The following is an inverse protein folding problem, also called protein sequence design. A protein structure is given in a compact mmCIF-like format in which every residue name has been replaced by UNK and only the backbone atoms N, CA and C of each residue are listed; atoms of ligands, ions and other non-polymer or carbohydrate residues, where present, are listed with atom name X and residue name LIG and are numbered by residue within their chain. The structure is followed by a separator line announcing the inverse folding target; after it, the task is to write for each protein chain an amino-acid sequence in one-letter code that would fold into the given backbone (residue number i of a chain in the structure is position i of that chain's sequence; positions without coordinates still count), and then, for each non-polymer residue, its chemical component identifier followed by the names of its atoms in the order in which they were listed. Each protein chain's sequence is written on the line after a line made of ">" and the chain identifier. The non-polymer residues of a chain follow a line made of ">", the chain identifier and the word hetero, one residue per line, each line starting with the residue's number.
data_IF_488520743537
#
_entry.id   IF_488520743537
#
_cell.length_a   1.000
_cell.length_b   1.000
_cell.length_c   1.000
_cell.angle_alpha   90.00
_cell.angle_beta   90.00
_cell.angle_gamma   90.00
#
_symmetry.space_group_name_H-M   'P 1'
#
loop_
_entity.id
_entity.type
_entity.pdbx_description
1 polymer ?
#
# COMPACT_ATOMS: atom_id res chain seq x y z
N UNK A 1 -6.50 -16.35 29.63
CA UNK A 1 -5.38 -15.90 28.96
C UNK A 1 -5.23 -14.45 28.92
N UNK A 2 -6.52 -13.57 29.51
CA UNK A 2 -6.38 -12.18 30.07
C UNK A 2 -5.65 -11.85 31.08
N UNK A 3 -5.41 -12.54 32.21
CA UNK A 3 -4.82 -12.18 33.22
C UNK A 3 -3.17 -12.12 33.20
N UNK A 4 -2.88 -12.28 32.48
CA UNK A 4 -0.76 -11.83 31.97
C UNK A 4 -0.93 -11.35 30.52
N UNK A 5 -1.64 -10.69 30.13
CA UNK A 5 -1.42 -9.43 29.18
C UNK A 5 -1.22 -8.54 30.28
N UNK A 6 -1.75 -7.65 30.98
CA UNK A 6 -1.04 -6.42 31.43
C UNK A 6 0.20 -5.76 31.31
N UNK A 7 1.35 -7.50 31.70
CA UNK A 7 2.35 -6.86 32.23
C UNK A 7 3.37 -6.60 30.65
N UNK A 8 2.96 -6.97 29.74
CA UNK A 8 3.34 -7.77 28.01
C UNK A 8 3.23 -6.48 27.02
N UNK A 9 1.64 -5.80 27.19
CA UNK A 9 1.55 -4.38 26.22
C UNK A 9 2.27 -3.14 26.96
N UNK A 10 2.82 -2.73 26.03
CA UNK A 10 3.12 -1.47 26.26
C UNK A 10 2.58 -0.28 26.22
N UNK A 11 2.85 0.48 27.33
CA UNK A 11 2.67 1.65 27.87
C UNK A 11 1.89 3.01 27.04
N UNK A 12 2.14 2.41 25.53
CA UNK A 12 1.48 3.22 24.39
C UNK A 12 0.63 2.51 23.74
N UNK A 13 -0.02 1.61 24.44
CA UNK A 13 -1.31 0.92 24.37
C UNK A 13 -2.65 1.35 24.88
N UNK A 14 -3.56 1.57 23.93
CA UNK A 14 -4.70 2.26 24.44
C UNK A 14 -5.52 1.22 25.66
N UNK A 15 -6.06 1.96 26.32
CA UNK A 15 -6.68 1.31 27.53
C UNK A 15 -7.60 0.53 27.30
N UNK A 16 -8.49 0.66 26.09
CA UNK A 16 -9.91 0.10 26.21
C UNK A 16 -8.61 -1.40 25.48
N UNK A 17 -7.69 -1.31 25.44
CA UNK A 17 -7.18 -3.05 25.37
C UNK A 17 -7.18 -3.58 26.09
N UNK A 18 -6.61 -2.95 27.01
CA UNK A 18 -6.22 -3.14 28.65
C UNK A 18 -7.14 -3.94 29.40
N UNK A 19 -7.89 -3.61 29.12
CA UNK A 19 -9.19 -3.53 30.05
C UNK A 19 -10.59 -4.65 29.75
N UNK A 20 -10.03 -5.10 28.13
CA UNK A 20 -11.49 -5.98 27.85
C UNK A 20 -10.88 -7.28 28.44
N UNK A 21 -11.88 -8.00 28.40
CA UNK A 21 -11.79 -9.44 28.07
C UNK A 21 -12.14 -10.22 27.22
N UNK A 22 -12.24 -9.61 26.10
CA UNK A 22 -13.18 -9.94 24.33
C UNK A 22 -12.23 -8.75 23.85
N UNK A 23 -11.35 -8.83 22.96
CA UNK A 23 -10.94 -8.18 21.55
C UNK A 23 -12.21 -8.23 20.68
N UNK A 24 -13.05 -7.37 20.21
CA UNK A 24 -13.58 -7.01 18.80
C UNK A 24 -12.76 -7.18 17.98
N UNK A 25 -12.64 -7.63 16.58
CA UNK A 25 -11.97 -7.97 15.79
C UNK A 25 -12.92 -7.49 14.71
N UNK A 26 -12.74 -6.82 13.40
CA UNK A 26 -12.94 -6.47 12.80
C UNK A 26 -12.66 -6.57 11.53
N UNK A 27 -12.65 -7.18 10.13
CA UNK A 27 -12.18 -7.06 8.46
C UNK A 27 -11.22 -5.91 8.55
N UNK A 28 -10.20 -5.76 8.58
CA UNK A 28 -9.67 -5.30 7.50
C UNK A 28 -9.76 -4.23 5.83
N UNK A 29 -10.53 -4.92 5.44
CA UNK A 29 -10.90 -4.78 4.14
C UNK A 29 -12.17 -3.53 4.38
N UNK A 30 -12.87 -3.98 5.45
CA UNK A 30 -13.94 -2.26 5.69
C UNK A 30 -13.30 -1.37 5.87
N UNK A 31 -11.84 -0.90 5.24
CA UNK A 31 -11.09 0.50 5.88
C UNK A 31 -10.31 0.26 4.55
N UNK A 32 -9.49 -0.95 4.42
CA UNK A 32 -8.71 -1.09 2.79
C UNK A 32 -8.20 -2.38 2.48
N UNK A 33 -9.01 -3.23 1.47
CA UNK A 33 -8.61 -4.43 1.17
C UNK A 33 -6.80 -4.44 1.01
N UNK A 34 -6.62 -3.68 0.77
CA UNK A 34 -4.60 -3.92 1.01
C UNK A 34 -3.86 -3.30 2.52
N UNK A 35 -3.19 -4.31 2.28
CA UNK A 35 -2.46 -4.15 3.82
C UNK A 35 -1.25 -3.12 4.33
N UNK A 36 -1.62 -1.93 3.44
CA UNK A 36 -0.53 -0.73 3.37
C UNK A 36 -0.01 -0.16 4.45
N UNK A 37 -1.47 0.27 4.99
CA UNK A 37 -0.81 1.14 6.71
C UNK A 37 0.20 0.64 7.66
N UNK A 38 0.54 -0.85 7.93
CA UNK A 38 1.53 -1.09 8.39
C UNK A 38 2.63 -0.84 7.89
N UNK A 39 2.74 -1.04 6.72
CA UNK A 39 4.15 -0.45 5.89
C UNK A 39 4.66 0.52 5.79
N UNK A 40 3.48 1.90 6.21
CA UNK A 40 3.70 3.25 5.99
C UNK A 40 3.85 3.57 7.53
N UNK A 41 4.45 2.73 8.58
CA UNK A 41 4.66 3.19 9.89
C UNK A 41 5.89 3.59 9.75
N UNK A 42 6.19 4.72 10.79
CA UNK A 42 7.20 5.51 10.64
C UNK A 42 8.50 4.21 11.34
N UNK A 43 9.82 4.54 11.20
CA UNK A 43 10.95 3.37 10.87
C UNK A 43 10.68 2.27 10.20
N UNK A 44 10.11 2.33 9.14
CA UNK A 44 10.14 0.77 8.01
C UNK A 44 10.60 1.26 6.74
N UNK A 45 10.61 2.93 6.47
CA UNK A 45 11.50 3.41 5.56
C UNK A 45 11.27 2.65 4.13
N UNK A 46 9.62 2.34 4.19
CA UNK A 46 10.20 1.65 2.48
C UNK A 46 10.04 2.76 1.37
N UNK A 47 10.57 1.71 0.44
CA UNK A 47 10.83 2.90 -0.87
C UNK A 47 9.89 2.16 -1.96
N UNK A 48 9.93 1.09 -2.01
CA UNK A 48 9.30 0.22 -3.00
C UNK A 48 7.89 -0.28 -2.36
N UNK A 49 6.75 -0.17 -2.67
CA UNK A 49 5.75 -0.64 -2.34
C UNK A 49 5.21 -1.69 -3.72
N UNK A 50 4.84 -3.15 -3.48
CA UNK A 50 4.25 -4.06 -4.31
C UNK A 50 2.99 -4.39 -3.89
N UNK A 51 1.77 -4.21 -4.46
CA UNK A 51 0.72 -4.12 -4.23
C UNK A 51 -0.14 -5.70 -4.75
N UNK A 52 -0.37 -6.85 -4.77
CA UNK A 52 -1.11 -7.23 -5.35
C UNK A 52 -2.50 -7.52 -4.97
N UNK A 53 -3.64 -7.05 -5.56
CA UNK A 53 -4.98 -6.65 -5.44
C UNK A 53 -5.55 -8.24 -5.99
N UNK A 54 -5.88 -9.12 -5.15
CA UNK A 54 -6.94 -9.97 -5.66
C UNK A 54 -8.63 -9.51 -5.26
N UNK A 55 -8.86 -8.23 -5.11
CA UNK A 55 -9.71 -7.69 -3.73
C UNK A 55 -11.17 -7.95 -6.08
N UNK A 56 -12.81 -8.55 -5.14
CA UNK A 56 -13.75 -9.03 -5.99
C UNK A 56 -13.95 -7.73 -6.99
N UNK A 57 -13.59 -6.73 -6.25
CA UNK A 57 -14.51 -4.84 -6.69
C UNK A 57 -12.83 -4.16 -7.37
N UNK A 58 -11.74 -4.56 -7.49
CA UNK A 58 -10.18 -4.73 -8.18
C UNK A 58 -10.70 -3.49 -9.25
N UNK A 59 -11.89 -3.21 -9.55
CA UNK A 59 -12.30 -2.52 -11.06
C UNK A 59 -13.24 -1.28 -10.13
N UNK A 60 -13.61 -1.35 -9.81
CA UNK A 60 -14.90 -0.31 -8.79
C UNK A 60 -13.78 0.28 -7.54
N UNK A 61 -13.22 -0.07 -6.90
CA UNK A 61 -12.44 0.14 -5.47
C UNK A 61 -11.15 0.35 -5.90
N UNK A 62 -10.78 1.67 -5.67
CA UNK A 62 -9.38 2.57 -5.48
C UNK A 62 -8.68 2.35 -4.62
N UNK A 63 -8.08 1.22 -4.02
CA UNK A 63 -7.74 0.96 -2.36
C UNK A 63 -6.18 1.61 -2.26
N UNK A 64 -5.42 2.26 -3.51
CA UNK A 64 -4.37 3.04 -3.85
C UNK A 64 -4.53 4.43 -3.18
N UNK A 65 -5.71 4.91 -3.78
CA UNK A 65 -6.63 6.33 -3.43
C UNK A 65 -7.04 6.56 -2.19
N UNK A 66 -7.74 5.73 -1.43
CA UNK A 66 -7.93 4.87 -0.13
C UNK A 66 -6.87 5.50 0.80
N UNK A 67 -5.50 5.20 0.81
CA UNK A 67 -4.51 5.33 1.63
C UNK A 67 -4.26 6.94 1.51
N UNK A 68 -4.22 8.06 0.65
CA UNK A 68 -4.40 8.91 0.36
C UNK A 68 -4.91 9.90 1.72
N UNK A 69 -5.79 9.53 2.59
CA UNK A 69 -6.46 9.69 3.86
C UNK A 69 -5.82 9.42 5.08
N UNK A 70 -5.01 8.23 4.84
CA UNK A 70 -4.49 7.78 5.73
C UNK A 70 -2.73 8.65 6.03
N UNK A 71 -1.99 8.84 4.81
CA UNK A 71 -0.71 9.77 4.69
C UNK A 71 -0.85 11.11 4.76
N UNK A 72 -2.80 11.56 4.85
CA UNK A 72 -2.22 12.97 4.96
C UNK A 72 -2.64 13.15 6.71
N UNK A 73 -3.25 12.38 7.03
CA UNK A 73 -3.90 12.23 8.82
C UNK A 73 -2.53 12.17 9.48
N UNK A 74 -1.63 11.38 8.93
CA UNK A 74 -0.07 11.21 9.22
C UNK A 74 0.82 11.91 9.39
N UNK A 75 1.22 12.81 8.53
CA UNK A 75 1.79 13.68 7.54
C UNK A 75 2.74 12.84 7.09
N UNK A 76 2.36 11.21 6.20
CA UNK A 76 3.89 10.76 5.63
C UNK A 76 4.06 11.44 4.20
N UNK A 77 5.47 11.60 3.81
CA UNK A 77 6.03 12.24 2.76
C UNK A 77 6.04 11.14 1.54
N UNK A 78 5.97 11.64 0.74
CA UNK A 78 6.77 10.91 -0.39
C UNK A 78 5.75 9.58 -1.18
N UNK A 79 4.48 10.00 -0.26
CA UNK A 79 3.56 8.59 -0.98
C UNK A 79 3.01 9.33 -2.07
N UNK A 80 2.57 8.89 -3.26
CA UNK A 80 2.37 9.16 -4.77
C UNK A 80 0.78 9.43 -4.08
N UNK A 81 0.53 10.47 -3.37
CA UNK A 81 -1.26 11.31 -3.56
C UNK A 81 -2.01 11.24 -5.24
N UNK A 82 -3.03 10.68 -5.03
CA UNK A 82 -4.10 10.76 -6.17
C UNK A 82 -3.45 9.26 -7.19
N UNK A 83 -2.79 8.50 -6.98
CA UNK A 83 -2.27 7.37 -7.34
C UNK A 83 -3.38 6.40 -7.12
N UNK A 84 -4.04 5.84 -8.39
CA UNK A 84 -4.91 5.03 -8.65
C UNK A 84 -5.33 4.95 -9.97
N UNK A 85 -6.70 5.12 -10.38
CA UNK A 85 -7.51 5.30 -11.63
C UNK A 85 -8.88 5.72 -11.27
N UNK A 86 -9.71 6.64 -11.99
CA UNK A 86 -10.80 6.94 -11.88
C UNK A 86 -11.82 6.02 -11.19
N UNK A 87 -12.26 6.32 -9.90
CA UNK A 87 -13.79 5.10 -9.84
C UNK A 87 -14.42 6.12 -10.09
N UNK A 88 -15.93 5.12 -9.95
CA UNK A 88 -17.14 5.84 -10.13
C UNK A 88 -17.42 6.41 -8.63
N UNK A 89 -17.44 7.71 -8.22
CA UNK A 89 -17.76 8.31 -7.22
C UNK A 89 -19.39 7.78 -6.63
N UNK A 90 -18.79 6.68 -5.75
CA UNK A 90 -20.48 6.12 -5.24
C UNK A 90 -20.92 7.60 -4.19
N UNK A 91 -22.38 8.20 -4.72
CA UNK A 91 -22.89 9.20 -3.85
C UNK A 91 -22.76 8.68 -2.26
N UNK A 92 -23.01 9.28 -1.34
CA UNK A 92 -22.73 9.39 0.04
C UNK A 92 -24.21 8.86 0.03
N UNK A 93 -25.34 8.54 -0.32
CA UNK A 93 -26.60 7.13 -0.42
C UNK A 93 -25.92 6.08 -0.67
N UNK A 94 -25.27 6.10 -1.74
CA UNK A 94 -24.69 4.79 -2.08
C UNK A 94 -24.04 4.06 -1.12
N UNK A 95 -23.17 4.77 -0.49
CA UNK A 95 -22.06 4.25 0.53
C UNK A 95 -23.16 3.92 1.85
N UNK A 96 -23.23 5.06 2.33
CA UNK A 96 -24.66 4.09 3.24
C UNK A 96 -25.10 3.20 3.32
N UNK A 97 -25.99 3.01 1.71
CA UNK A 97 -26.51 1.65 1.53
C UNK A 97 -26.04 0.36 1.91
N UNK A 98 -24.42 0.76 1.00
CA UNK A 98 -23.74 -0.41 1.03
C UNK A 98 -23.33 -1.06 2.55
N UNK A 99 -22.66 0.24 3.25
CA UNK A 99 -21.97 -0.14 4.73
C UNK A 99 -23.73 -0.88 5.60
N UNK A 100 -24.88 0.13 5.15
CA UNK A 100 -25.87 -1.02 6.12
C UNK A 100 -26.19 -2.22 5.71
N UNK A 101 -25.76 -2.50 4.02
CA UNK A 101 -26.24 -3.97 3.89
C UNK A 101 -25.25 -4.50 3.97
N UNK A 102 -24.00 -4.02 4.64
CA UNK A 102 -22.62 -4.92 4.85
C UNK A 102 -22.90 -5.11 6.68
N UNK A 103 -23.61 -5.00 7.20
CA UNK A 103 -23.72 -4.29 8.88
C UNK A 103 -24.37 -5.98 8.84
N UNK A 104 -24.03 -6.86 9.53
CA UNK A 104 -24.20 -8.04 10.11
C UNK A 104 -24.19 -7.68 11.94
N UNK A 105 -25.65 -8.03 12.49
CA UNK A 105 -25.88 -7.22 13.87
C UNK A 105 -25.64 -8.61 14.54
N UNK A 106 -26.04 -10.07 14.02
CA UNK A 106 -26.16 -11.04 14.70
C UNK A 106 -25.30 -12.22 14.30
N UNK A 107 -24.52 -12.70 15.08
CA UNK A 107 -24.40 -14.91 14.04
C UNK A 107 -25.01 -15.13 13.33
N UNK A 108 -26.82 -15.18 14.12
CA UNK A 108 -27.71 -15.77 13.30
C UNK A 108 -27.73 -15.21 11.55
N UNK A 109 -27.47 -13.86 12.21
CA UNK A 109 -27.55 -13.07 10.74
C UNK A 109 -26.61 -13.64 9.41
N UNK A 110 -25.23 -13.62 10.22
CA UNK A 110 -24.04 -14.11 9.51
C UNK A 110 -24.23 -15.37 8.68
N UNK A 111 -25.03 -16.13 9.59
CA UNK A 111 -25.24 -17.45 9.24
C UNK A 111 -26.39 -17.56 7.94
N UNK A 112 -26.97 -17.15 8.03
CA UNK A 112 -28.31 -16.73 7.28
C UNK A 112 -27.96 -16.42 5.92
N UNK A 113 -27.13 -14.99 6.08
CA UNK A 113 -26.29 -14.52 4.48
C UNK A 113 -25.31 -15.64 3.76
N UNK A 114 -24.14 -16.36 4.73
CA UNK A 114 -23.74 -17.44 4.10
C UNK A 114 -24.44 -18.33 3.22
N UNK A 115 -25.62 -18.99 4.13
CA UNK A 115 -26.28 -20.05 3.30
C UNK A 115 -27.28 -19.63 2.23
N UNK A 116 -27.74 -18.05 2.11
CA UNK A 116 -28.62 -17.29 1.43
C UNK A 116 -27.33 -17.13 -0.13
N UNK A 117 -25.72 -16.97 0.00
CA UNK A 117 -25.34 -16.75 -1.05
C UNK A 117 -24.71 -18.22 -1.74
N UNK A 118 -24.84 -18.82 -0.66
CA UNK A 118 -24.08 -20.70 -1.11
C UNK A 118 -25.84 -21.09 -1.78
N UNK A 119 -26.70 -21.04 -1.46
CA UNK A 119 -27.97 -21.25 -2.12
C UNK A 119 -28.33 -20.82 -3.88
N UNK A 120 -27.60 -19.44 -3.61
CA UNK A 120 -28.02 -18.54 -4.74
C UNK A 120 -26.31 -19.11 -6.08
N UNK A 121 -25.69 -19.77 -5.38
CA UNK A 121 -24.50 -19.65 -6.10
C UNK A 121 -24.76 -21.35 -6.66
N UNK A 122 -25.58 -22.04 -5.89
CA UNK A 122 -25.88 -23.35 -6.40
C UNK A 122 -27.08 -23.00 -7.23
N UNK A 123 -28.09 -22.27 -7.35
CA UNK A 123 -28.80 -21.98 -8.40
C UNK A 123 -28.67 -21.48 -9.38
N UNK A 124 -27.34 -20.73 -9.94
CA UNK A 124 -26.93 -20.18 -10.60
C UNK A 124 -27.79 -18.83 -10.81
N UNK A 125 -28.30 -18.58 -10.00
CA UNK A 125 -28.74 -16.84 -9.72
C UNK A 125 -27.66 -15.95 -9.39
N UNK A 126 -27.41 -15.09 -9.86
CA UNK A 126 -26.53 -13.71 -9.76
C UNK A 126 -27.09 -13.05 -8.60
N UNK A 127 -26.34 -13.02 -7.21
CA UNK A 127 -26.64 -11.63 -7.01
C UNK A 127 -26.67 -10.15 -7.34
N UNK A 128 -27.79 -9.81 -6.98
CA UNK A 128 -28.15 -8.45 -7.79
C UNK A 128 -26.85 -7.01 -7.01
N UNK A 129 -26.04 -7.38 -6.93
CA UNK A 129 -24.62 -6.79 -6.45
C UNK A 129 -23.14 -6.92 -7.49
N UNK A 130 -23.17 -7.87 -8.39
CA UNK A 130 -22.00 -8.17 -8.56
C UNK A 130 -21.80 -7.70 -10.20
N UNK A 131 -22.71 -7.52 -11.23
CA UNK A 131 -22.94 -7.42 -12.76
C UNK A 131 -22.85 -5.76 -13.18
N UNK A 132 -22.46 -4.76 -12.95
CA UNK A 132 -22.60 -3.55 -13.50
C UNK A 132 -21.45 -4.50 -14.47
N UNK A 133 -21.58 -4.04 -15.90
CA UNK A 133 -20.20 -4.14 -16.65
C UNK A 133 -19.32 -2.94 -16.43
N UNK A 134 -18.50 -2.92 -15.69
CA UNK A 134 -17.17 -1.71 -15.45
C UNK A 134 -17.11 -1.29 -16.85
N UNK A 135 -16.93 -0.31 -16.83
CA UNK A 135 -16.31 0.46 -17.93
C UNK A 135 -15.16 0.20 -18.19
N UNK A 136 -14.91 0.02 -19.39
CA UNK A 136 -13.00 -0.65 -20.01
C UNK A 136 -12.30 0.47 -18.84
N UNK A 137 -11.93 0.20 -17.33
CA UNK A 137 -11.18 0.32 -17.12
C UNK A 137 -9.46 0.82 -17.32
N UNK A 138 -9.00 1.68 -17.27
CA UNK A 138 -7.51 1.82 -18.38
C UNK A 138 -6.17 1.19 -17.26
N UNK A 139 -7.23 0.04 -16.52
CA UNK A 139 -6.03 -0.52 -15.64
C UNK A 139 -5.41 -1.52 -16.41
N UNK A 140 -4.13 -1.62 -16.52
CA UNK A 140 -3.28 -2.41 -17.12
C UNK A 140 -2.98 -3.48 -16.17
N UNK A 141 -2.56 -4.55 -16.66
CA UNK A 141 -1.64 -5.60 -15.64
C UNK A 141 -0.42 -5.45 -14.48
N UNK A 142 -0.28 -4.26 -14.62
CA UNK A 142 0.74 -3.38 -13.87
C UNK A 142 1.12 -2.45 -13.81
N UNK A 143 0.97 -1.08 -12.98
CA UNK A 143 0.82 0.14 -13.01
C UNK A 143 1.23 0.28 -11.66
N UNK A 144 2.84 1.63 -12.51
CA UNK A 144 3.27 1.63 -11.60
C UNK A 144 3.34 3.67 -11.19
N UNK A 145 2.93 4.33 -9.71
CA UNK A 145 3.40 5.64 -9.45
C UNK A 145 4.52 5.49 -8.52
N UNK A 146 4.87 6.85 -8.38
CA UNK A 146 5.89 7.53 -7.60
C UNK A 146 5.44 8.98 -6.90
N UNK A 147 5.57 8.91 -5.61
CA UNK A 147 5.26 9.98 -4.80
C UNK A 147 6.64 11.41 -5.28
N UNK A 148 6.49 12.44 -4.27
CA UNK A 148 7.17 13.04 -4.28
C UNK A 148 7.80 13.54 -2.66
N UNK A 149 8.97 13.51 -2.28
CA UNK A 149 9.34 14.09 -0.61
C UNK A 149 9.68 15.56 -0.59
N UNK A 150 9.22 16.43 -1.92
CA UNK A 150 9.28 17.78 -2.11
C UNK A 150 8.51 18.73 -1.16
N UNK A 151 8.70 19.47 -0.45
CA UNK A 151 8.23 20.35 0.42
C UNK A 151 7.39 21.43 -0.28
N UNK A 152 6.13 22.14 -0.42
CA UNK A 152 5.30 23.13 -0.85
C UNK A 152 5.74 24.08 -0.48
N UNK A 153 6.06 25.12 -0.24
CA UNK A 153 6.32 26.33 0.62
C UNK A 153 4.84 27.04 1.23
N UNK A 154 3.51 26.39 0.66
CA UNK A 154 2.35 27.05 0.33
C UNK A 154 1.23 26.39 0.96
N UNK A 155 1.34 24.78 2.09
CA UNK A 155 0.82 24.57 2.71
C UNK A 155 -0.28 23.54 1.08
N UNK A 156 -0.09 23.64 -0.14
CA UNK A 156 -0.74 23.57 -1.34
C UNK A 156 -0.63 21.73 -1.49
N UNK A 157 -1.71 20.82 -1.31
CA UNK A 157 -1.63 19.59 -1.75
C UNK A 157 -0.23 19.27 -2.97
N UNK A 158 0.09 18.38 -2.79
CA UNK A 158 1.51 17.81 -4.15
C UNK A 158 0.32 17.76 -5.67
N UNK A 159 0.40 17.79 -6.52
CA UNK A 159 0.43 17.63 -7.16
C UNK A 159 -0.65 16.03 -7.72
N UNK A 160 -1.76 15.73 -8.03
CA UNK A 160 -1.61 14.03 -8.41
C UNK A 160 -0.88 13.41 -9.09
N UNK A 161 -0.14 12.37 -8.61
CA UNK A 161 0.25 11.01 -9.15
C UNK A 161 0.22 10.89 -10.28
N UNK A 162 1.11 10.65 -11.49
CA UNK A 162 0.82 10.12 -12.70
C UNK A 162 1.79 8.96 -13.01
N UNK A 163 1.22 8.12 -13.72
CA UNK A 163 1.87 7.07 -14.17
C UNK A 163 2.95 6.59 -14.45
N UNK A 164 4.17 6.55 -13.87
CA UNK A 164 5.43 6.53 -14.43
C UNK A 164 5.76 5.71 -15.42
N UNK A 165 6.09 6.20 -16.66
CA UNK A 165 6.30 6.04 -18.18
C UNK A 165 7.93 6.08 -17.90
N UNK A 166 8.90 6.44 -17.92
CA UNK A 166 9.91 6.53 -17.64
C UNK A 166 10.92 6.41 -16.35
N UNK A 167 11.78 5.74 -16.61
CA UNK A 167 12.51 5.15 -15.57
C UNK A 167 12.89 6.94 -14.78
N UNK A 168 13.58 7.30 -15.67
CA UNK A 168 14.07 8.65 -14.58
C UNK A 168 13.44 9.62 -13.81
N UNK A 169 11.68 9.45 -13.91
CA UNK A 169 11.36 10.08 -12.98
C UNK A 169 11.03 9.33 -11.48
N UNK A 170 11.38 7.91 -11.60
CA UNK A 170 12.07 7.43 -10.01
C UNK A 170 13.30 7.61 -9.65
N UNK A 171 13.90 8.29 -10.38
CA UNK A 171 15.87 8.94 -10.60
C UNK A 171 15.62 9.87 -9.97
N UNK A 172 14.27 10.77 -9.98
CA UNK A 172 14.78 12.29 -9.06
C UNK A 172 14.49 11.79 -8.55
N UNK A 173 15.49 13.18 -7.45
CA UNK A 173 16.21 13.77 -6.08
C UNK A 173 15.08 13.53 -5.01
N UNK A 174 13.79 14.04 -5.71
CA UNK A 174 12.69 14.08 -4.82
C UNK A 174 11.70 12.97 -4.89
N UNK A 175 11.97 12.20 -5.45
CA UNK A 175 11.00 10.95 -5.78
C UNK A 175 10.89 10.26 -4.37
N UNK A 176 9.62 10.00 -4.11
CA UNK A 176 9.56 9.01 -2.78
C UNK A 176 9.61 7.62 -3.08
N UNK A 177 7.86 7.34 -2.72
CA UNK A 177 7.80 5.64 -2.64
C UNK A 177 7.04 5.63 -3.90
N UNK A 178 7.96 4.96 -4.81
CA UNK A 178 7.38 3.91 -5.50
C UNK A 178 6.32 3.01 -5.10
N UNK A 179 4.99 2.76 -5.95
CA UNK A 179 4.30 1.97 -5.97
C UNK A 179 3.72 0.76 -6.60
N UNK A 180 4.13 -0.38 -7.09
CA UNK A 180 3.77 -1.22 -8.40
C UNK A 180 2.25 -2.15 -7.84
N UNK A 181 1.34 -1.73 -8.44
CA UNK A 181 0.25 -2.24 -8.55
C UNK A 181 -0.39 -3.52 -9.83
N UNK A 182 -0.19 -4.51 -8.85
CA UNK A 182 -1.14 -5.79 -9.95
C UNK A 182 -2.50 -6.29 -9.49
N UNK A 183 -3.39 -5.73 -10.34
CA UNK A 183 -4.76 -5.61 -10.23
C UNK A 183 -4.96 -7.28 -10.60
N UNK A 184 -5.26 -8.01 -9.95
CA UNK A 184 -6.04 -9.72 -10.58
C UNK A 184 -7.13 -9.74 -11.45
N UNK A 185 -6.57 -9.57 -12.82
CA UNK A 185 -7.36 -9.94 -14.23
C UNK A 185 -7.37 -10.95 -14.70
N UNK A 186 -8.65 -10.98 -15.63
CA UNK A 186 -8.77 -11.84 -16.92
C UNK A 186 -7.52 -11.57 -17.92
N UNK A 187 -6.89 -12.92 -18.13
CA UNK A 187 -5.74 -12.78 -18.69
C UNK A 187 -5.99 -13.54 -19.66
N UNK A 188 -6.07 -13.42 -21.30
CA UNK A 188 -6.01 -14.25 -22.82
C UNK A 188 -5.51 -15.17 -22.34
N UNK A 189 -4.45 -15.20 -22.03
CA UNK A 189 -3.29 -16.58 -22.26
C UNK A 189 -3.78 -17.70 -21.07
N UNK A 190 -4.77 -17.67 -20.11
CA UNK A 190 -5.17 -18.64 -19.26
C UNK A 190 -7.01 -18.35 -19.67
N UNK A 191 -7.45 -19.37 -20.66
CA UNK A 191 -8.86 -19.37 -20.65
C UNK A 191 -9.64 -19.80 -19.63
N UNK A 192 -10.65 -19.54 -19.69
CA UNK A 192 -11.52 -20.42 -18.51
C UNK A 192 -11.54 -20.09 -16.78
N UNK A 193 -11.14 -18.90 -16.85
CA UNK A 193 -11.41 -18.18 -15.14
C UNK A 193 -11.10 -16.76 -15.87
N UNK A 194 -12.05 -15.89 -14.89
CA UNK A 194 -11.94 -14.52 -14.62
C UNK A 194 -12.22 -14.10 -13.56
N UNK A 195 -11.40 -13.12 -12.99
CA UNK A 195 -11.68 -13.11 -11.37
C UNK A 195 -12.80 -12.71 -11.09
N UNK A 196 -13.78 -11.66 -11.91
CA UNK A 196 -15.01 -11.26 -12.14
C UNK A 196 -16.10 -11.27 -12.45
N UNK A 197 -16.53 -12.37 -12.51
CA UNK A 197 -17.23 -13.32 -13.61
C UNK A 197 -17.23 -15.04 -13.14
N UNK A 198 -16.40 -15.46 -13.10
CA UNK A 198 -16.04 -16.89 -12.81
C UNK A 198 -16.90 -17.11 -11.17
N UNK A 199 -17.63 -18.02 -11.20
CA UNK A 199 -18.71 -18.41 -9.94
C UNK A 199 -17.61 -18.75 -8.94
N UNK A 200 -16.58 -19.66 -9.19
CA UNK A 200 -15.52 -19.97 -7.99
C UNK A 200 -15.10 -18.91 -7.53
N UNK A 201 -14.70 -17.87 -8.17
CA UNK A 201 -14.09 -16.73 -8.28
C UNK A 201 -15.16 -15.61 -6.88
N UNK A 202 -16.51 -16.65 -6.60
CA UNK A 202 -16.87 -15.39 -5.77
C UNK A 202 -16.20 -15.73 -4.09
N UNK A 203 -16.07 -14.49 -3.67
CA UNK A 203 -15.85 -14.09 -2.25
C UNK A 203 -16.40 -14.73 -1.35
N UNK A 204 -17.94 -15.46 -1.54
CA UNK A 204 -18.48 -16.68 -0.53
C UNK A 204 -18.10 -17.71 -1.06
N UNK A 205 -17.61 -18.32 -2.13
CA UNK A 205 -16.81 -19.67 -1.96
C UNK A 205 -15.72 -19.97 -1.51
N UNK A 206 -15.33 -20.92 -0.31
CA UNK A 206 -14.40 -21.30 0.22
C UNK A 206 -14.23 -22.50 0.23
N UNK A 207 -14.37 -23.24 -0.89
CA UNK A 207 -14.01 -24.68 -1.10
C UNK A 207 -13.64 -24.84 -2.69
N UNK A 208 -12.26 -24.97 -3.18
CA UNK A 208 -11.52 -25.04 -3.95
C UNK A 208 -11.38 -26.38 -4.92
N UNK A 209 -11.46 -26.54 -6.06
CA UNK A 209 -11.39 -27.94 -6.33
C UNK A 209 -9.50 -27.85 -7.19
N UNK A 210 -8.86 -29.14 -6.99
CA UNK A 210 -7.78 -28.89 -7.70
C UNK A 210 -7.75 -28.17 -9.05
N UNK A 211 -8.30 -28.58 -10.20
CA UNK A 211 -8.28 -27.58 -11.24
C UNK A 211 -8.68 -25.76 -11.19
N UNK A 212 -9.34 -25.95 -10.39
CA UNK A 212 -9.83 -23.76 -9.96
C UNK A 212 -8.57 -23.41 -9.60
N UNK A 213 -7.66 -24.74 -8.56
CA UNK A 213 -6.42 -23.58 -7.74
C UNK A 213 -5.50 -23.93 -9.01
N UNK A 214 -5.18 -24.66 -9.97
CA UNK A 214 -4.22 -24.72 -10.64
C UNK A 214 -4.39 -22.80 -11.65
N UNK A 215 -6.00 -23.35 -12.13
CA UNK A 215 -6.40 -22.04 -13.07
C UNK A 215 -6.04 -20.65 -12.20
N UNK A 216 -6.10 -20.28 -11.28
CA UNK A 216 -5.86 -19.04 -10.30
C UNK A 216 -5.03 -18.89 -10.09
N UNK A 217 -3.77 -20.17 -9.75
CA UNK A 217 -2.06 -19.94 -9.93
C UNK A 217 -1.65 -20.03 -11.51
N UNK A 218 -2.36 -20.20 -11.97
CA UNK A 218 -1.60 -19.86 -13.65
C UNK A 218 -2.13 -18.38 -14.18
N UNK A 219 -3.30 -18.50 -13.80
CA UNK A 219 -3.76 -16.55 -14.08
C UNK A 219 -2.65 -15.75 -13.37
N UNK A 220 -2.87 -15.70 -11.73
CA UNK A 220 -1.56 -14.90 -11.72
C UNK A 220 -0.33 -15.08 -11.64
N UNK A 221 0.51 -15.92 -12.16
CA UNK A 221 1.66 -16.00 -13.53
C UNK A 221 1.04 -15.39 -14.45
N UNK A 222 0.36 -15.41 -14.92
CA UNK A 222 0.09 -15.21 -16.05
C UNK A 222 0.16 -13.19 -15.98
N UNK A 223 -0.55 -12.64 -15.46
CA UNK A 223 -0.97 -11.26 -14.94
C UNK A 223 0.93 -10.91 -14.52
N UNK A 224 1.73 -11.43 -13.43
CA UNK A 224 2.67 -11.18 -13.01
C UNK A 224 3.72 -11.16 -14.16
N UNK A 225 3.76 -11.93 -14.98
CA UNK A 225 4.32 -12.02 -16.35
C UNK A 225 4.27 -10.95 -17.07
N UNK A 226 3.50 -10.36 -17.33
CA UNK A 226 3.19 -8.92 -17.82
C UNK A 226 3.85 -7.72 -17.08
N UNK A 227 4.08 -7.70 -16.06
CA UNK A 227 4.66 -6.27 -15.57
C UNK A 227 5.82 -6.80 -14.95
N UNK A 228 6.50 -7.95 -15.14
CA UNK A 228 7.68 -8.26 -14.57
C UNK A 228 8.94 -7.91 -14.70
N UNK A 229 9.31 -7.28 -16.15
CA UNK A 229 10.01 -6.29 -16.40
C UNK A 229 9.77 -5.28 -15.34
N UNK A 230 8.71 -4.47 -15.59
CA UNK A 230 8.75 -3.15 -15.12
C UNK A 230 8.82 -3.02 -13.97
N UNK A 231 8.77 -3.93 -12.93
CA UNK A 231 8.88 -4.31 -11.44
C UNK A 231 10.18 -4.35 -11.40
N UNK A 232 10.90 -5.17 -12.54
CA UNK A 232 12.25 -5.11 -12.00
C UNK A 232 13.27 -4.00 -12.59
N UNK A 233 12.81 -2.90 -13.20
CA UNK A 233 13.12 -1.78 -13.83
C UNK A 233 13.07 -1.01 -12.52
N UNK A 234 11.53 -0.57 -12.28
CA UNK A 234 11.29 0.17 -11.11
C UNK A 234 12.06 0.04 -9.79
N UNK A 235 12.34 -1.40 -9.02
CA UNK A 235 13.45 -1.76 -8.02
C UNK A 235 14.32 -0.96 -8.69
N UNK A 236 15.06 -1.38 -9.64
CA UNK A 236 16.69 -1.07 -9.87
C UNK A 236 16.95 0.38 -9.81
N UNK A 237 15.77 1.10 -10.55
CA UNK A 237 16.22 2.65 -10.65
C UNK A 237 15.58 3.55 -9.25
N UNK A 238 14.90 2.48 -8.60
CA UNK A 238 15.07 3.12 -7.00
C UNK A 238 16.25 2.75 -5.83
N UNK A 239 16.78 1.70 -6.50
CA UNK A 239 17.62 1.28 -5.68
C UNK A 239 19.56 1.93 -5.80
N UNK A 240 19.15 2.40 -7.62
CA UNK A 240 20.12 3.34 -7.94
C UNK A 240 20.15 4.60 -7.65
N UNK A 241 18.80 5.38 -7.31
CA UNK A 241 19.07 6.69 -6.52
C UNK A 241 19.10 6.79 -5.23
N UNK A 242 18.60 5.48 -4.12
CA UNK A 242 18.99 5.47 -2.80
C UNK A 242 20.67 5.27 -2.88
N UNK A 243 21.06 4.09 -3.81
CA UNK A 243 22.49 3.85 -3.61
C UNK A 243 23.32 5.07 -3.53
N UNK A 244 22.97 6.33 -4.61
CA UNK A 244 23.19 7.61 -5.13
C UNK A 244 23.57 8.20 -3.75
N UNK A 245 22.11 8.56 -3.58
CA UNK A 245 21.80 9.56 -2.17
C UNK A 245 22.80 9.03 -0.85
N UNK A 246 22.70 7.52 -0.94
CA UNK A 246 23.76 6.99 0.45
C UNK A 246 25.51 7.28 -0.08
N UNK A 247 25.58 7.38 -1.01
CA UNK A 247 27.41 7.75 -1.39
C UNK A 247 27.29 9.31 -1.13
N UNK A 248 26.51 10.14 -1.31
CA UNK A 248 26.68 11.43 -1.62
C UNK A 248 26.82 12.30 0.25
N UNK A 249 25.90 11.45 0.97
CA UNK A 249 25.59 11.62 2.10
C UNK A 249 27.16 10.89 2.83
N UNK A 250 27.58 10.28 3.09
CA UNK A 250 28.77 9.59 3.52
C UNK A 250 30.19 10.06 2.80
N UNK A 251 29.71 11.19 1.92
CA UNK A 251 30.78 11.50 1.55
C UNK A 251 30.98 13.27 1.92
N UNK A 252 29.47 13.86 2.08
CA UNK A 252 29.56 15.19 2.82
C UNK A 252 29.97 15.06 4.59
N UNK A 253 29.53 13.61 4.93
CA UNK A 253 30.10 13.12 6.65
C UNK A 253 31.64 13.27 6.68
N UNK A 254 32.08 12.61 5.70
CA UNK A 254 33.78 12.35 5.30
C UNK A 254 34.01 14.20 5.64
N UNK A 255 33.55 14.73 4.50
CA UNK A 255 34.26 16.18 4.31
C UNK A 255 34.03 16.96 5.67
N UNK A 256 32.49 16.78 6.22
CA UNK A 256 31.93 17.67 7.54
C UNK A 256 33.54 17.12 8.66
N UNK A 257 33.45 15.93 8.88
CA UNK A 257 34.55 15.51 9.60
C UNK A 257 36.07 15.71 9.77
N UNK A 258 36.17 15.85 8.17
CA UNK A 258 37.98 16.34 7.63
C UNK A 258 37.88 17.86 8.78
N UNK A 259 36.63 18.54 8.15
CA UNK A 259 36.63 20.27 8.51
C UNK A 259 36.98 20.55 9.96
N UNK A 260 35.73 19.48 10.61
CA UNK A 260 35.87 19.38 12.30
C UNK A 260 36.88 19.22 12.55
N UNK A 261 37.81 18.13 12.14
CA UNK A 261 39.05 18.04 12.32
C UNK A 261 40.47 19.15 12.32
N UNK A 262 40.15 19.98 10.96
CA UNK A 262 41.25 20.56 10.88
C UNK A 262 40.85 22.15 11.31
N UNK A 263 39.74 22.29 12.30
CA UNK A 263 39.23 23.04 13.15
C UNK A 263 40.01 23.19 14.19
N UNK A 264 39.69 21.90 14.98
CA UNK A 264 40.31 21.21 16.24
C UNK A 264 42.03 22.07 15.76
N UNK A 265 42.68 21.71 15.27
CA UNK A 265 44.10 21.40 15.16
C UNK A 265 44.85 22.53 14.95
N UNK A 266 43.92 23.50 14.07
CA UNK A 266 44.07 25.33 14.00
C UNK A 266 43.55 25.77 15.77
N UNK A 267 42.80 25.27 16.04
CA UNK A 267 42.89 26.14 17.63
C UNK A 267 43.52 25.56 18.29
N UNK A 268 44.16 24.23 18.12
CA UNK A 268 45.40 23.74 19.51
C UNK A 268 46.87 24.28 19.25
N UNK A 269 47.31 24.92 17.70
CA UNK A 269 48.30 26.17 17.21
C UNK A 269 48.19 27.08 17.54
N UNK A 270 46.89 27.81 17.87
CA UNK A 270 46.42 29.07 18.44
C UNK A 270 46.44 29.50 19.75
N UNK A 271 46.45 28.16 20.18
CA UNK A 271 46.42 28.15 22.18
C UNK A 271 48.03 27.87 22.23
N UNK A 272 48.99 26.87 21.25
CA UNK A 272 50.55 26.96 21.37
C UNK A 272 51.31 27.53 21.07
N UNK A 273 50.85 28.73 20.37
CA UNK A 273 51.43 29.92 20.35
C UNK A 273 51.48 31.22 21.85
N UNK A 274 50.27 30.82 22.11
CA UNK A 274 50.48 32.21 23.07
C UNK A 274 50.86 31.92 24.45
N UNK A 275 51.43 30.36 24.58
CA UNK A 275 51.58 29.75 25.62
C UNK A 275 53.55 30.62 26.03
N UNK A 276 54.39 30.41 24.72
CA UNK A 276 55.42 30.60 24.94
C UNK A 276 55.52 32.64 24.95
N UNK A 277 54.77 33.70 25.48
CA UNK A 277 54.70 34.77 25.44
C UNK A 277 54.96 35.61 27.11
N UNK A 278 55.00 34.14 27.95
CA UNK A 278 55.41 34.67 29.75
C UNK A 278 56.00 33.53 29.96
N UNK A 279 57.45 33.67 29.44
CA UNK A 279 58.59 33.28 30.19
C UNK A 279 59.90 34.02 30.11
#
# INVERSE_FOLDING_TARGET
>A
FAANMESLLPQSCPQSVHNVTTLQLMDAGMSNNLPIYPLLRPGRDVDVLIAFDASADVRKDNWIKVTDGYVKQRGIKGWPIGAGWPSEELSEEQTLKELEQAQVTTEKEAVDRIERAQRAEASGAVMAGDKVPAKPTELGYCTVWVGTTEERENDTEPPLSKRVEEDWELMRPDAGIAVIYFPFLKNDKVPGVDPQTSDFMSTWNFVYTNDEIDKVVSLARANFEEGKEQTKRTIRAVWERKKKQRLEREAEAKEIRRQTRMRKANKVQQYGDHGDQFS
#
